data_IF_748147281811
#
_entry.id   IF_748147281811
#
_cell.length_a   1.000
_cell.length_b   1.000
_cell.length_c   1.000
_cell.angle_alpha   90.00
_cell.angle_beta   90.00
_cell.angle_gamma   90.00
#
_symmetry.space_group_name_H-M   'P 1'
#
loop_
_entity.id
_entity.type
_entity.pdbx_description
1 polymer ?
#
# COMPACT_ATOMS: atom_id res chain seq x y z
N UNK A 1 -11.00 -9.85 -6.74
CA UNK A 1 -9.97 -9.21 -6.27
C UNK A 1 -8.64 -10.50 -5.74
N UNK A 2 -9.21 -11.58 -5.51
CA UNK A 2 -8.20 -12.60 -4.73
C UNK A 2 -7.24 -12.88 -5.99
N UNK A 3 -7.33 -13.32 -7.46
CA UNK A 3 -6.39 -13.88 -8.32
C UNK A 3 -5.02 -13.26 -7.92
N UNK A 4 -5.25 -11.86 -7.78
CA UNK A 4 -3.51 -10.64 -7.51
C UNK A 4 -2.84 -11.16 -6.57
N UNK A 5 -3.58 -11.29 -5.67
CA UNK A 5 -2.88 -11.35 -3.77
C UNK A 5 -2.33 -13.12 -4.40
N UNK A 6 -2.99 -13.60 -5.10
CA UNK A 6 -2.47 -15.31 -4.77
C UNK A 6 -1.63 -15.22 -5.75
N UNK A 7 -1.29 -14.53 -6.55
CA UNK A 7 -0.42 -14.78 -7.71
C UNK A 7 1.37 -13.73 -7.02
N UNK A 8 1.13 -12.61 -6.73
CA UNK A 8 2.09 -11.83 -5.46
C UNK A 8 2.56 -12.94 -4.22
N UNK A 9 1.50 -13.81 -3.89
CA UNK A 9 2.35 -14.55 -2.39
C UNK A 9 2.82 -15.45 -3.13
N UNK A 10 2.52 -16.32 -4.29
CA UNK A 10 3.31 -17.10 -5.46
C UNK A 10 4.79 -16.51 -5.43
N UNK A 11 4.53 -15.34 -6.24
CA UNK A 11 6.32 -14.53 -6.75
C UNK A 11 7.03 -14.33 -4.98
N UNK A 12 6.46 -13.77 -4.48
CA UNK A 12 7.15 -13.94 -2.97
C UNK A 12 7.86 -15.18 -2.91
N UNK A 13 7.29 -16.34 -2.83
CA UNK A 13 7.99 -17.95 -2.51
C UNK A 13 8.70 -17.94 -3.57
N UNK A 14 8.46 -17.90 -4.91
CA UNK A 14 9.78 -17.82 -5.64
C UNK A 14 10.30 -17.24 -6.10
N UNK A 15 10.41 -15.84 -5.25
CA UNK A 15 11.37 -15.32 -5.25
C UNK A 15 12.21 -15.08 -3.69
N UNK A 16 11.90 -16.53 -2.87
CA UNK A 16 12.58 -16.21 -1.42
C UNK A 16 12.35 -14.77 -0.82
N UNK A 17 11.63 -13.96 -1.06
CA UNK A 17 10.76 -12.70 -0.39
C UNK A 17 10.31 -12.99 1.24
N UNK A 18 11.38 -12.86 1.96
CA UNK A 18 10.23 -12.95 3.19
C UNK A 18 9.95 -12.02 4.23
N UNK A 19 10.20 -10.66 3.72
CA UNK A 19 10.11 -9.24 3.96
C UNK A 19 8.54 -8.59 3.47
N UNK A 20 7.74 -9.41 2.68
CA UNK A 20 6.74 -8.95 2.18
C UNK A 20 4.96 -9.35 2.12
N UNK A 21 4.21 -8.50 2.22
CA UNK A 21 2.87 -9.00 2.40
C UNK A 21 2.29 -8.35 0.96
N UNK A 22 1.23 -8.99 0.86
CA UNK A 22 -0.30 -8.25 -0.61
C UNK A 22 -1.02 -8.71 1.16
N UNK A 23 -1.73 -7.54 0.79
CA UNK A 23 -3.19 -7.24 1.41
C UNK A 23 -4.22 -7.30 0.30
N UNK A 24 -5.10 -7.53 0.79
CA UNK A 24 -6.52 -7.41 0.13
C UNK A 24 -7.37 -6.87 0.44
N UNK A 25 -7.09 -4.82 0.45
CA UNK A 25 -8.52 -4.24 1.01
C UNK A 25 -8.18 -2.89 0.41
N UNK A 26 -9.17 -2.55 0.95
CA UNK A 26 -9.79 -0.74 -0.02
C UNK A 26 -8.30 -0.09 0.82
N UNK A 27 -7.40 1.12 0.43
CA UNK A 27 -7.08 1.82 1.22
C UNK A 27 -7.34 2.56 2.42
N UNK A 28 -7.97 3.13 2.29
CA UNK A 28 -9.13 4.19 3.16
C UNK A 28 -9.03 3.03 4.29
N UNK A 29 -9.92 1.66 3.95
CA UNK A 29 -9.81 0.83 5.01
C UNK A 29 -9.12 0.43 5.70
N UNK A 30 -7.68 0.11 5.00
CA UNK A 30 -6.48 -0.11 5.65
C UNK A 30 -6.30 1.03 6.75
N UNK A 31 -5.94 2.13 5.92
CA UNK A 31 -5.67 3.73 7.13
C UNK A 31 -6.13 3.59 8.57
N UNK A 32 -7.48 2.65 8.74
CA UNK A 32 -8.24 2.93 9.77
C UNK A 32 -7.52 2.69 10.95
N UNK A 33 -6.62 0.92 10.84
CA UNK A 33 -6.24 0.80 11.67
C UNK A 33 -4.49 0.73 11.60
N UNK A 34 -3.89 1.29 10.51
CA UNK A 34 -2.67 1.15 10.29
C UNK A 34 -2.11 2.88 9.85
N UNK A 35 -2.74 3.66 10.60
CA UNK A 35 -2.77 5.73 10.40
C UNK A 35 -1.00 5.48 11.14
N UNK A 36 -0.68 6.44 9.81
CA UNK A 36 1.08 6.63 10.62
C UNK A 36 1.75 5.82 10.99
N UNK A 37 1.48 4.87 9.92
CA UNK A 37 2.50 3.02 10.15
C UNK A 37 3.91 3.04 9.47
N UNK A 38 3.77 3.45 7.94
CA UNK A 38 4.27 3.63 7.35
C UNK A 38 5.64 4.73 6.89
N UNK A 39 6.61 4.60 7.13
CA UNK A 39 7.62 6.04 6.40
C UNK A 39 7.72 6.40 5.51
N UNK A 40 7.18 5.33 4.51
CA UNK A 40 6.66 5.93 3.46
C UNK A 40 5.98 5.03 2.35
N UNK A 41 5.26 5.58 1.67
CA UNK A 41 3.87 5.10 1.06
C UNK A 41 3.80 5.48 -0.23
N UNK A 42 3.46 4.68 -1.33
CA UNK A 42 3.49 4.96 -2.61
C UNK A 42 2.46 4.29 -3.38
N UNK A 43 1.58 5.04 -4.56
CA UNK A 43 1.00 4.75 -5.22
C UNK A 43 0.88 4.74 -6.44
N UNK A 44 1.22 3.76 -7.61
CA UNK A 44 1.29 4.00 -8.74
C UNK A 44 0.20 3.72 -9.68
N UNK A 45 -0.51 4.65 -10.16
CA UNK A 45 -2.06 5.21 -11.11
C UNK A 45 -3.32 4.59 -10.13
N UNK A 46 -4.47 5.03 -10.49
CA UNK A 46 -5.45 5.54 -11.07
C UNK A 46 -6.71 6.49 -11.22
N UNK A 47 -6.05 7.80 -9.96
CA UNK A 47 -6.79 8.71 -9.70
C UNK A 47 -6.63 9.93 -9.71
N UNK A 48 -6.85 10.81 -9.53
CA UNK A 48 -6.28 12.20 -9.63
C UNK A 48 -5.55 12.36 -8.15
N UNK A 49 -4.49 13.27 -8.02
CA UNK A 49 -3.30 13.16 -6.63
C UNK A 49 -4.28 13.79 -5.61
N UNK A 50 -5.63 14.00 -6.01
CA UNK A 50 -5.72 14.72 -4.53
C UNK A 50 -6.72 13.94 -3.86
N UNK A 51 -7.49 12.68 -4.77
CA UNK A 51 -7.95 11.71 -4.52
C UNK A 51 -6.97 10.33 -3.39
N UNK A 52 -5.43 10.86 -4.08
CA UNK A 52 -4.37 9.56 -3.53
C UNK A 52 -4.07 10.17 -2.84
N UNK A 53 -4.26 11.86 -2.26
CA UNK A 53 -3.68 12.41 -1.16
C UNK A 53 -4.35 11.50 0.10
N UNK A 54 -5.78 11.88 -0.30
CA UNK A 54 -6.76 11.72 1.09
C UNK A 54 -6.83 10.07 1.40
N UNK A 55 -6.20 9.15 0.78
CA UNK A 55 -6.49 8.07 0.77
C UNK A 55 -4.90 7.29 1.51
N UNK A 56 -3.98 7.80 0.80
CA UNK A 56 -2.34 7.69 0.94
C UNK A 56 -1.44 8.04 2.22
N UNK A 57 -2.27 9.89 2.46
CA UNK A 57 -0.85 10.41 3.81
C UNK A 57 -1.61 10.10 4.68
N UNK A 58 -2.87 9.34 5.08
CA UNK A 58 -2.99 8.74 6.66
C UNK A 58 -2.15 7.33 6.74
N UNK A 59 -1.83 7.08 6.15
CA UNK A 59 -0.55 5.76 6.33
C UNK A 59 0.73 6.38 6.44
N UNK A 60 1.28 7.37 6.25
CA UNK A 60 2.48 8.07 6.22
C UNK A 60 2.39 8.76 7.91
N UNK A 61 3.98 8.61 8.00
CA UNK A 61 4.29 8.97 9.31
C UNK A 61 4.28 10.05 9.39
N UNK A 62 4.32 11.39 10.47
CA UNK A 62 5.00 12.80 10.45
C UNK A 62 6.29 12.35 9.72
N UNK A 63 6.68 13.57 8.97
CA UNK A 63 7.84 13.42 8.18
C UNK A 63 7.89 12.32 7.25
N UNK A 64 7.42 11.68 7.15
CA UNK A 64 7.52 10.33 6.61
C UNK A 64 7.48 10.80 4.71
N UNK A 65 7.15 10.17 3.70
CA UNK A 65 7.29 10.38 2.21
C UNK A 65 6.15 9.69 1.86
N UNK A 66 5.44 10.34 0.80
CA UNK A 66 4.44 9.72 0.02
C UNK A 66 4.87 9.93 -1.34
N UNK A 67 5.11 8.96 -2.28
CA UNK A 67 5.30 9.08 -3.52
C UNK A 67 3.97 8.68 -4.34
N UNK A 68 3.63 9.72 -4.76
CA UNK A 68 2.33 9.79 -5.98
C UNK A 68 3.30 9.57 -7.64
N UNK A 69 3.17 7.98 -8.32
CA UNK A 69 3.62 7.93 -9.56
C UNK A 69 2.92 7.39 -10.80
#
# INVERSE_FOLDING_TARGET
LTKRITFLNHLFKELNLSNCQAISARAEDYAKDHRQKCDIVMARAVARLNILDELCLPLVKVGGYFLAL
#
